data_IF_489951468605
#
_entry.id   IF_489951468605
#
_cell.length_a   1.000
_cell.length_b   1.000
_cell.length_c   1.000
_cell.angle_alpha   90.00
_cell.angle_beta   90.00
_cell.angle_gamma   90.00
#
_symmetry.space_group_name_H-M   'P 1'
#
loop_
_entity.id
_entity.type
_entity.pdbx_description
1 polymer ?
#
# COMPACT_ATOMS: atom_id res chain seq x y z
N UNK A 1 17.08 -18.86 -18.53
CA UNK A 1 16.25 -19.17 -17.73
C UNK A 1 15.77 -18.41 -16.76
N UNK A 2 14.38 -17.60 -16.43
CA UNK A 2 14.39 -17.39 -15.12
C UNK A 2 14.78 -18.11 -14.08
N UNK A 3 15.29 -17.81 -13.26
CA UNK A 3 15.88 -18.40 -11.95
C UNK A 3 14.20 -18.65 -11.16
N UNK A 4 13.98 -20.00 -10.75
CA UNK A 4 12.58 -20.52 -9.83
C UNK A 4 12.76 -19.52 -8.92
N UNK A 5 14.32 -19.50 -7.95
CA UNK A 5 14.54 -18.30 -7.18
C UNK A 5 13.93 -17.12 -7.19
N UNK A 6 14.32 -16.05 -8.24
CA UNK A 6 13.61 -14.74 -8.63
C UNK A 6 11.99 -14.98 -8.77
N UNK A 7 11.75 -16.15 -9.42
CA UNK A 7 10.00 -16.16 -9.53
C UNK A 7 9.30 -16.42 -8.11
N UNK A 8 9.83 -16.97 -7.33
CA UNK A 8 9.81 -16.98 -6.08
C UNK A 8 9.84 -15.92 -5.14
N UNK A 9 10.61 -15.16 -5.41
CA UNK A 9 11.09 -14.09 -4.35
C UNK A 9 10.58 -12.64 -5.08
N UNK A 10 9.55 -12.85 -6.59
CA UNK A 10 8.40 -12.08 -7.18
C UNK A 10 7.51 -11.89 -6.26
N UNK A 11 7.07 -13.41 -6.10
CA UNK A 11 5.42 -13.67 -5.61
C UNK A 11 5.54 -12.87 -4.15
N UNK A 12 6.53 -13.31 -3.32
CA UNK A 12 6.70 -13.11 -1.94
C UNK A 12 6.89 -11.75 -1.89
N UNK A 13 7.27 -10.76 -3.07
CA UNK A 13 7.31 -9.25 -2.89
C UNK A 13 5.60 -8.98 -3.22
N UNK A 14 5.11 -9.67 -4.41
CA UNK A 14 3.91 -8.85 -4.60
C UNK A 14 2.63 -8.94 -3.20
N UNK A 15 2.99 -10.59 -2.61
CA UNK A 15 1.99 -10.64 -1.38
C UNK A 15 2.44 -9.86 -0.34
N UNK A 16 3.58 -9.55 0.09
CA UNK A 16 3.78 -8.30 0.79
C UNK A 16 3.41 -7.18 0.46
N UNK A 17 3.30 -6.94 -0.79
CA UNK A 17 2.43 -5.37 -1.54
C UNK A 17 1.22 -5.46 -0.80
N UNK A 18 -0.03 -6.33 -1.51
CA UNK A 18 -0.87 -6.91 -1.29
C UNK A 18 -1.00 -6.65 0.55
N UNK A 19 -0.31 -7.52 1.33
CA UNK A 19 -0.93 -6.78 3.00
C UNK A 19 -0.67 -5.52 2.98
N UNK A 20 0.38 -4.56 2.64
CA UNK A 20 0.45 -3.73 2.85
C UNK A 20 -0.65 -2.38 2.57
N UNK A 21 -1.23 -2.83 1.43
CA UNK A 21 -2.20 -1.82 0.78
C UNK A 21 -3.39 -2.55 1.61
N UNK A 22 -3.89 -3.80 2.08
CA UNK A 22 -4.84 -3.92 3.15
C UNK A 22 -4.93 -3.12 4.28
N UNK A 23 -3.40 -2.94 4.82
CA UNK A 23 -3.83 -2.32 6.04
C UNK A 23 -3.83 -1.07 6.06
N UNK A 24 -3.09 -0.06 5.06
CA UNK A 24 -3.27 1.13 4.29
C UNK A 24 -4.98 1.15 4.19
N UNK A 25 -5.82 0.70 3.63
CA UNK A 25 -7.16 0.60 3.62
C UNK A 25 -7.93 0.49 4.92
N UNK A 26 -7.32 -0.70 6.17
CA UNK A 26 -7.77 -0.49 7.08
C UNK A 26 -7.41 0.82 7.89
N UNK A 27 -6.43 1.82 8.14
CA UNK A 27 -6.13 3.02 8.55
C UNK A 27 -7.01 3.74 7.67
N UNK A 28 -6.94 3.75 6.48
CA UNK A 28 -8.02 4.90 6.14
C UNK A 28 -9.62 4.84 6.42
N UNK A 29 -10.39 3.62 6.41
CA UNK A 29 -10.49 3.16 7.26
C UNK A 29 -11.11 3.43 9.02
N UNK A 30 -10.36 3.82 9.69
CA UNK A 30 -10.31 4.44 11.02
C UNK A 30 -10.43 6.07 10.76
N UNK A 31 -9.21 6.35 10.06
CA UNK A 31 -9.86 7.73 9.74
C UNK A 31 -10.69 8.51 9.46
N UNK A 32 -11.41 7.45 8.40
CA UNK A 32 -12.95 8.36 7.82
C UNK A 32 -14.00 8.16 9.12
N UNK A 33 -13.94 7.01 10.17
CA UNK A 33 -14.56 6.80 11.08
C UNK A 33 -14.36 8.37 12.48
N UNK A 34 -13.49 8.61 12.06
CA UNK A 34 -12.69 10.10 12.90
C UNK A 34 -13.27 10.73 12.36
N UNK A 35 -13.00 11.31 11.31
CA UNK A 35 -13.74 12.82 9.90
C UNK A 35 -15.42 12.39 10.37
N UNK A 36 -15.91 11.78 10.37
CA UNK A 36 -17.22 11.58 10.28
C UNK A 36 -17.81 12.42 11.72
N UNK A 37 -16.97 12.35 12.17
CA UNK A 37 -17.32 13.42 13.77
C UNK A 37 -17.81 14.62 13.90
N UNK A 38 -18.59 15.54 14.68
CA UNK A 38 -18.78 17.17 14.17
C UNK A 38 -17.50 17.78 15.01
N UNK A 39 -17.22 16.95 16.32
CA UNK A 39 -16.05 17.44 16.37
C UNK A 39 -15.01 16.58 17.26
N UNK A 40 -14.05 16.21 17.09
CA UNK A 40 -12.93 15.42 17.77
C UNK A 40 -12.07 16.27 19.05
N UNK A 41 -12.38 15.33 20.50
CA UNK A 41 -11.53 15.53 21.44
C UNK A 41 -10.14 14.79 21.04
N UNK A 42 -9.59 15.85 22.02
CA UNK A 42 -8.05 15.93 22.37
C UNK A 42 -7.47 14.86 21.96
N UNK A 43 -8.00 13.16 22.67
CA UNK A 43 -7.47 12.18 22.68
C UNK A 43 -7.68 11.50 20.99
N UNK A 44 -8.75 11.55 20.41
CA UNK A 44 -9.17 11.73 19.08
C UNK A 44 -8.26 12.40 17.67
N UNK A 45 -7.65 13.83 18.07
CA UNK A 45 -6.94 14.58 17.51
C UNK A 45 -5.36 13.57 17.62
N UNK A 46 -5.00 13.14 18.97
CA UNK A 46 -3.72 12.47 18.86
C UNK A 46 -4.03 11.20 18.37
N UNK A 47 -5.17 10.23 18.33
CA UNK A 47 -5.15 9.10 17.41
C UNK A 47 -5.33 9.56 16.01
N UNK A 48 -6.21 10.62 15.60
CA UNK A 48 -5.59 10.81 14.01
C UNK A 48 -4.44 11.18 13.45
N UNK A 49 -3.59 11.66 14.36
CA UNK A 49 -2.06 12.39 14.01
C UNK A 49 -1.07 10.86 14.28
N UNK A 50 -1.89 9.70 14.98
CA UNK A 50 -1.07 8.83 15.03
C UNK A 50 -1.29 7.95 13.66
N UNK A 51 -3.05 8.06 12.85
CA UNK A 51 -3.06 6.96 12.14
C UNK A 51 -2.23 7.97 10.77
N UNK A 52 -2.39 9.06 11.12
CA UNK A 52 -1.60 9.68 9.42
C UNK A 52 -0.30 9.75 9.44
N UNK A 53 0.35 9.22 10.39
CA UNK A 53 2.14 8.70 10.21
C UNK A 53 2.36 7.54 10.15
N UNK A 54 1.29 6.42 10.51
CA UNK A 54 1.39 5.01 10.06
C UNK A 54 1.15 4.85 8.78
N UNK A 55 -0.04 5.99 8.01
CA UNK A 55 -0.32 5.42 6.60
C UNK A 55 0.53 6.36 5.63
N UNK A 56 1.50 7.15 6.21
CA UNK A 56 2.59 8.31 5.41
C UNK A 56 4.04 6.54 5.61
N UNK A 57 3.81 6.05 6.81
CA UNK A 57 5.17 5.30 6.84
C UNK A 57 4.80 4.13 5.99
N UNK A 58 3.07 3.49 5.88
CA UNK A 58 2.95 2.58 4.92
C UNK A 58 2.87 2.81 3.53
N UNK A 59 2.54 3.98 2.90
CA UNK A 59 3.20 4.45 1.86
C UNK A 59 4.64 4.24 1.62
N UNK A 60 5.58 4.65 2.12
CA UNK A 60 6.48 4.72 2.31
C UNK A 60 7.23 3.01 1.61
N UNK A 61 6.48 2.08 2.43
CA UNK A 61 6.81 0.72 2.27
C UNK A 61 6.18 0.39 1.16
N UNK A 62 4.91 0.91 0.39
CA UNK A 62 4.76 0.81 -0.72
C UNK A 62 5.33 0.96 -1.72
N UNK A 63 6.02 2.04 -1.60
CA UNK A 63 7.10 2.86 -2.51
C UNK A 63 8.08 1.97 -2.93
N UNK A 64 8.57 1.05 -1.43
CA UNK A 64 10.00 0.74 -1.96
C UNK A 64 9.65 -0.78 -2.35
N UNK A 65 8.66 -1.37 -1.62
CA UNK A 65 8.35 -2.76 -2.42
C UNK A 65 8.20 -3.06 -3.80
N UNK A 66 7.10 -1.42 -4.03
CA UNK A 66 6.91 -1.46 -5.82
C UNK A 66 8.50 -1.56 -6.55
N UNK A 67 8.82 -0.40 -5.87
CA UNK A 67 11.00 -0.08 -7.03
C UNK A 67 11.19 -1.37 -7.31
N UNK A 68 10.82 -2.04 -5.97
CA UNK A 68 12.15 -3.85 -6.60
C UNK A 68 11.11 -4.59 -7.04
N UNK A 69 9.73 -4.67 -7.26
CA UNK A 69 9.01 -5.34 -7.65
C UNK A 69 9.28 -5.10 -9.11
N UNK A 70 9.54 -3.18 -9.77
CA UNK A 70 9.65 -3.20 -10.87
C UNK A 70 10.97 -3.19 -11.86
N UNK A 71 11.82 -3.52 -10.68
CA UNK A 71 13.47 -3.87 -10.81
C UNK A 71 13.59 -5.22 -11.60
N UNK A 72 12.68 -5.89 -10.89
CA UNK A 72 12.46 -7.63 -11.10
C UNK A 72 12.00 -7.63 -12.66
N UNK A 73 11.44 -7.23 -12.90
CA UNK A 73 9.86 -7.53 -13.97
C UNK A 73 10.71 -6.41 -14.96
N UNK A 74 10.56 -7.62 -16.47
CA UNK A 74 10.82 -7.23 -17.75
C UNK A 74 9.51 -6.09 -17.71
N UNK A 75 10.10 -4.64 -18.66
CA UNK A 75 8.92 -3.50 -18.79
C UNK A 75 7.74 -3.83 -19.32
N UNK A 76 7.56 -4.68 -20.48
CA UNK A 76 6.85 -5.09 -20.87
C UNK A 76 5.46 -5.65 -19.94
N UNK A 77 5.94 -6.18 -18.77
CA UNK A 77 4.64 -6.98 -17.64
C UNK A 77 4.39 -5.93 -16.41
N UNK A 78 5.58 -5.13 -16.41
CA UNK A 78 5.44 -3.89 -15.49
C UNK A 78 4.19 -2.83 -15.53
N UNK A 79 4.01 -2.70 -17.34
CA UNK A 79 2.94 -2.08 -17.66
C UNK A 79 1.60 -2.71 -17.42
N UNK A 80 0.74 -3.92 -17.79
CA UNK A 80 0.18 -4.57 -16.97
C UNK A 80 -0.43 -4.58 -15.65
N UNK A 81 0.95 -4.63 -14.69
CA UNK A 81 0.79 -4.69 -13.14
C UNK A 81 0.65 -2.77 -12.71
N UNK A 82 1.18 -1.92 -13.36
CA UNK A 82 0.57 -0.78 -13.21
C UNK A 82 -1.02 -0.51 -13.76
N UNK A 83 -1.26 -0.86 -14.45
CA UNK A 83 -2.67 -0.73 -15.03
C UNK A 83 -3.81 -1.30 -14.42
N UNK A 84 -3.25 -2.44 -13.43
CA UNK A 84 -4.14 -2.81 -12.55
C UNK A 84 -4.52 -2.15 -11.37
N UNK A 85 -3.28 -1.09 -11.08
CA UNK A 85 -3.17 -0.42 -9.81
C UNK A 85 -3.85 0.69 -9.82
N UNK A 86 -4.32 1.53 -10.83
CA UNK A 86 -4.92 2.76 -11.45
C UNK A 86 -6.47 2.21 -11.36
N UNK A 87 -6.87 0.88 -11.98
CA UNK A 87 -8.18 0.60 -12.08
C UNK A 87 -8.31 0.33 -10.29
N UNK A 88 -7.62 0.22 -9.44
CA UNK A 88 -8.24 0.08 -7.84
C UNK A 88 -8.57 1.42 -7.46
N UNK A 89 -7.61 2.34 -7.98
CA UNK A 89 -8.44 4.16 -7.37
C UNK A 89 -9.34 4.40 -8.37
N UNK A 90 -9.55 3.82 -9.29
CA UNK A 90 -10.96 4.49 -10.28
C UNK A 90 -12.15 4.10 -9.32
N UNK A 91 -12.33 3.28 -8.55
CA UNK A 91 -13.91 2.78 -8.03
C UNK A 91 -13.93 2.91 -6.59
#
# INVERSE_FOLDING_TARGET
>A
MANENETLELEKLKERREIILAKVNELISEVRNLVLKEELNDDEKEQLQCLENNIHRKENEISKVTTTIQDMIPVGELKQDMDKMDQFQEK
#
